data_IF_367816951513
#
_entry.id   IF_367816951513
#
_cell.length_a   1.000
_cell.length_b   1.000
_cell.length_c   1.000
_cell.angle_alpha   90.00
_cell.angle_beta   90.00
_cell.angle_gamma   90.00
#
_symmetry.space_group_name_H-M   'P 1'
#
loop_
_entity.id
_entity.type
_entity.pdbx_description
1 polymer ?
#
# COMPACT_ATOMS: atom_id res chain seq x y z
N UNK A 1 -55.69 4.18 -33.68
CA UNK A 1 -55.01 3.26 -35.18
C UNK A 1 -54.19 2.49 -34.91
N UNK A 2 -54.17 1.36 -35.35
CA UNK A 2 -53.19 0.47 -34.39
C UNK A 2 -51.86 -0.01 -35.89
N UNK A 3 -50.35 -0.55 -35.59
CA UNK A 3 -50.26 -1.74 -36.21
C UNK A 3 -48.97 -2.01 -35.06
N UNK A 4 -49.02 -3.19 -34.45
CA UNK A 4 -48.27 -4.09 -34.12
C UNK A 4 -47.84 -4.95 -35.40
N UNK A 5 -46.67 -5.90 -35.89
CA UNK A 5 -46.87 -7.12 -36.27
C UNK A 5 -45.38 -7.70 -36.10
N UNK A 6 -45.26 -8.51 -35.72
CA UNK A 6 -44.21 -9.93 -36.05
C UNK A 6 -42.70 -9.73 -36.00
N UNK A 7 -42.12 -10.31 -34.84
CA UNK A 7 -42.00 -11.77 -34.14
C UNK A 7 -41.25 -12.85 -35.21
N UNK A 8 -39.86 -13.21 -34.89
CA UNK A 8 -39.16 -14.04 -35.36
C UNK A 8 -38.29 -14.46 -34.14
N UNK A 9 -38.21 -15.59 -33.86
CA UNK A 9 -37.75 -16.40 -32.71
C UNK A 9 -36.85 -17.36 -32.88
N UNK A 10 -35.64 -17.24 -32.53
CA UNK A 10 -35.24 -18.86 -32.10
C UNK A 10 -34.66 -19.74 -33.64
N UNK A 11 -33.12 -20.20 -33.48
CA UNK A 11 -32.79 -21.55 -33.42
C UNK A 11 -31.69 -21.93 -33.69
N UNK A 12 -30.65 -22.84 -33.11
CA UNK A 12 -29.78 -23.57 -33.79
C UNK A 12 -28.11 -22.70 -33.61
N UNK A 13 -27.05 -23.04 -32.61
CA UNK A 13 -26.76 -24.45 -32.65
C UNK A 13 -25.39 -24.08 -31.70
N UNK A 14 -25.10 -25.23 -30.71
CA UNK A 14 -24.15 -25.82 -29.78
C UNK A 14 -22.80 -25.75 -31.03
N UNK A 15 -21.83 -25.16 -30.98
CA UNK A 15 -20.35 -25.62 -30.94
C UNK A 15 -19.29 -25.22 -30.06
N UNK A 16 -18.72 -25.77 -29.25
CA UNK A 16 -17.54 -25.48 -28.16
C UNK A 16 -16.57 -25.87 -29.53
N UNK A 17 -15.29 -25.67 -29.13
CA UNK A 17 -14.13 -26.32 -29.66
C UNK A 17 -12.87 -26.45 -28.14
N UNK A 18 -12.96 -27.27 -27.41
CA UNK A 18 -11.87 -27.67 -26.87
C UNK A 18 -10.43 -27.81 -27.78
N UNK A 19 -9.95 -26.93 -27.05
CA UNK A 19 -8.26 -27.19 -27.14
C UNK A 19 -7.38 -27.77 -26.65
N UNK A 20 -7.04 -28.82 -26.94
CA UNK A 20 -6.42 -30.13 -26.67
C UNK A 20 -4.68 -29.82 -26.38
N UNK A 21 -4.15 -29.75 -25.20
CA UNK A 21 -3.32 -29.49 -25.18
C UNK A 21 -1.73 -30.69 -25.65
N UNK A 22 -0.70 -30.20 -26.04
CA UNK A 22 -0.14 -31.98 -26.67
C UNK A 22 0.47 -32.23 -25.43
N UNK A 23 0.63 -33.83 -25.03
CA UNK A 23 1.28 -35.05 -24.60
C UNK A 23 2.80 -35.17 -25.45
N UNK A 24 3.47 -35.47 -24.79
CA UNK A 24 4.64 -36.17 -25.16
C UNK A 24 6.08 -36.08 -24.63
N UNK A 25 6.31 -36.85 -24.28
CA UNK A 25 6.61 -38.15 -23.94
C UNK A 25 7.29 -38.49 -22.39
N UNK A 26 7.02 -39.69 -21.62
CA UNK A 26 7.98 -40.33 -20.64
C UNK A 26 9.26 -41.41 -21.47
N UNK A 27 10.23 -40.75 -20.81
CA UNK A 27 11.07 -42.16 -20.81
C UNK A 27 12.39 -41.95 -20.28
N UNK A 28 12.48 -43.12 -19.34
CA UNK A 28 13.00 -43.30 -18.10
C UNK A 28 14.93 -43.29 -18.21
N UNK A 29 15.13 -43.16 -17.02
CA UNK A 29 16.71 -43.34 -16.80
C UNK A 29 17.95 -42.93 -17.19
N UNK A 30 18.71 -42.02 -16.54
CA UNK A 30 19.71 -42.76 -15.47
C UNK A 30 20.33 -42.25 -14.65
N UNK A 31 20.32 -42.92 -13.41
CA UNK A 31 20.63 -42.69 -12.09
C UNK A 31 21.98 -42.14 -11.92
N UNK A 32 21.83 -40.97 -10.68
CA UNK A 32 22.18 -40.40 -9.92
C UNK A 32 21.60 -40.26 -8.64
N UNK A 33 22.12 -40.43 -7.27
CA UNK A 33 21.33 -40.03 -5.98
C UNK A 33 21.56 -38.87 -5.72
N UNK A 34 20.43 -38.31 -5.74
CA UNK A 34 20.96 -36.93 -5.02
C UNK A 34 20.35 -37.05 -3.17
N UNK A 35 21.42 -36.36 -3.05
CA UNK A 35 21.42 -35.90 -1.41
C UNK A 35 20.67 -35.33 -0.75
N UNK A 36 20.29 -35.40 0.40
CA UNK A 36 19.31 -34.40 1.18
C UNK A 36 19.85 -32.62 0.78
N UNK A 37 20.26 -32.40 0.13
CA UNK A 37 20.83 -31.08 0.08
C UNK A 37 20.91 -29.80 -0.97
N UNK A 38 20.48 -30.12 -1.62
CA UNK A 38 19.89 -29.29 -2.51
C UNK A 38 18.37 -28.70 -3.10
N UNK A 39 17.34 -28.69 -1.63
CA UNK A 39 16.52 -27.92 -1.26
C UNK A 39 16.40 -26.40 -0.61
N UNK A 40 17.60 -25.86 -1.12
CA UNK A 40 17.19 -24.35 -0.91
C UNK A 40 17.93 -23.16 -1.22
N UNK A 41 18.05 -23.32 -2.68
CA UNK A 41 18.19 -22.65 -3.42
C UNK A 41 17.46 -21.72 -4.49
N UNK A 42 16.43 -22.24 -4.75
CA UNK A 42 15.48 -21.62 -5.97
C UNK A 42 14.28 -21.39 -5.33
N UNK A 43 13.61 -21.35 -3.70
CA UNK A 43 12.47 -20.43 -3.50
C UNK A 43 12.98 -19.05 -2.59
N UNK A 44 14.34 -18.78 -2.71
CA UNK A 44 14.09 -17.31 -2.30
C UNK A 44 14.53 -16.41 -3.67
N UNK A 45 14.83 -16.63 -5.02
CA UNK A 45 15.32 -15.80 -6.08
C UNK A 45 13.57 -15.65 -6.53
N UNK A 46 12.83 -16.30 -6.78
CA UNK A 46 11.13 -16.08 -6.46
C UNK A 46 10.57 -14.49 -6.20
N UNK A 47 10.89 -14.93 -4.82
CA UNK A 47 10.24 -13.73 -3.65
C UNK A 47 10.63 -12.40 -4.29
N UNK A 48 11.70 -12.12 -4.16
CA UNK A 48 12.73 -10.74 -4.38
C UNK A 48 12.52 -10.58 -5.80
N UNK A 49 12.22 -11.15 -6.52
CA UNK A 49 11.95 -10.91 -8.30
C UNK A 49 10.56 -9.77 -8.40
N UNK A 50 9.30 -9.68 -7.89
CA UNK A 50 7.94 -9.45 -7.74
C UNK A 50 8.31 -8.49 -7.24
N UNK A 51 8.96 -7.98 -6.01
CA UNK A 51 8.86 -6.51 -5.45
C UNK A 51 9.56 -5.62 -6.31
N UNK A 52 11.00 -6.32 -6.65
CA UNK A 52 11.95 -5.72 -7.07
C UNK A 52 11.47 -4.98 -8.77
N UNK A 53 10.58 -5.90 -9.43
CA UNK A 53 10.18 -5.33 -10.50
C UNK A 53 9.13 -4.30 -10.12
N UNK A 54 7.99 -4.46 -9.92
CA UNK A 54 6.86 -3.26 -9.74
C UNK A 54 7.63 -2.11 -9.01
N UNK A 55 8.64 -2.01 -8.45
CA UNK A 55 9.57 -0.89 -7.47
C UNK A 55 9.90 -0.71 -8.57
N UNK A 56 10.72 -1.28 -9.51
CA UNK A 56 11.71 -0.41 -10.82
C UNK A 56 10.75 -0.13 -11.79
N UNK A 57 9.50 -0.65 -11.97
CA UNK A 57 8.04 0.20 -12.81
C UNK A 57 8.16 1.06 -12.59
N UNK A 58 7.74 0.97 -11.52
CA UNK A 58 7.51 2.31 -10.58
C UNK A 58 8.17 3.53 -10.94
N UNK A 59 9.59 3.31 -10.51
CA UNK A 59 9.94 3.87 -9.93
C UNK A 59 10.85 4.85 -11.60
N UNK A 60 10.47 3.89 -12.95
CA UNK A 60 10.45 4.51 -14.04
C UNK A 60 9.38 5.31 -14.73
N UNK A 61 8.33 5.07 -13.75
CA UNK A 61 6.69 5.70 -14.51
C UNK A 61 6.75 7.09 -13.89
N UNK A 62 7.37 6.98 -12.70
CA UNK A 62 6.85 8.53 -11.95
C UNK A 62 7.47 9.78 -12.70
N UNK A 63 8.56 10.04 -13.64
CA UNK A 63 8.88 11.10 -14.20
C UNK A 63 7.89 11.45 -15.46
N UNK A 64 7.06 10.36 -15.74
CA UNK A 64 5.63 10.65 -17.17
C UNK A 64 5.07 11.20 -16.33
N UNK A 65 4.71 11.55 -14.81
CA UNK A 65 3.40 11.53 -14.45
C UNK A 65 3.24 13.14 -14.41
N UNK A 66 2.29 13.33 -15.01
CA UNK A 66 1.48 15.03 -15.19
C UNK A 66 1.49 15.32 -13.64
N UNK A 67 1.74 16.69 -13.11
CA UNK A 67 1.37 17.59 -11.90
C UNK A 67 2.41 17.20 -11.55
N UNK A 68 3.92 16.54 -11.65
CA UNK A 68 5.12 17.35 -10.99
C UNK A 68 5.90 18.70 -11.15
N UNK A 69 6.21 19.28 -10.44
CA UNK A 69 6.19 20.76 -10.09
C UNK A 69 4.77 21.84 -9.68
N UNK A 70 4.04 20.81 -9.85
CA UNK A 70 2.44 21.87 -9.40
C UNK A 70 2.11 21.56 -8.19
N UNK A 71 1.33 22.71 -7.61
CA UNK A 71 0.81 22.30 -5.85
C UNK A 71 -0.38 21.48 -5.79
N UNK A 72 -0.34 21.05 -4.57
CA UNK A 72 -1.83 19.66 -4.41
C UNK A 72 -2.66 20.62 -5.14
N UNK A 73 -3.04 22.00 -4.51
CA UNK A 73 -4.38 22.21 -5.02
C UNK A 73 -4.54 22.34 -6.62
N UNK A 74 -3.63 22.93 -7.52
CA UNK A 74 -3.41 22.24 -8.92
C UNK A 74 -3.59 21.21 -9.38
N UNK A 75 -3.49 20.14 -8.70
CA UNK A 75 -3.77 18.54 -9.30
C UNK A 75 -5.20 18.32 -9.78
N UNK A 76 -5.52 17.73 -11.00
CA UNK A 76 -6.53 17.25 -11.63
C UNK A 76 -6.87 15.90 -11.20
N UNK A 77 -8.27 15.59 -11.89
CA UNK A 77 -8.61 14.09 -12.28
C UNK A 77 -7.49 13.57 -13.35
N UNK A 78 -6.87 14.43 -13.88
CA UNK A 78 -5.62 13.42 -14.68
C UNK A 78 -4.66 12.77 -14.38
N UNK A 79 -4.67 13.47 -12.84
CA UNK A 79 -3.85 11.95 -12.26
C UNK A 79 -3.85 11.46 -11.68
N UNK A 80 -5.74 11.10 -11.40
CA UNK A 80 -6.34 9.80 -10.49
C UNK A 80 -6.30 8.87 -12.09
N UNK A 81 -6.20 9.44 -13.20
CA UNK A 81 -6.43 8.59 -14.27
C UNK A 81 -5.43 7.78 -14.78
N UNK A 82 -4.25 8.98 -14.19
CA UNK A 82 -3.08 8.40 -15.21
C UNK A 82 -2.55 7.32 -14.24
N UNK A 83 -3.10 7.38 -12.67
CA UNK A 83 -2.66 6.16 -11.65
C UNK A 83 -2.91 5.01 -12.08
N UNK A 84 -4.33 4.64 -12.33
CA UNK A 84 -5.63 3.99 -12.72
C UNK A 84 -4.85 3.19 -14.05
N UNK A 85 -4.42 4.03 -14.96
CA UNK A 85 -3.59 3.46 -16.32
C UNK A 85 -2.47 2.51 -15.45
N UNK A 86 -1.35 3.26 -15.11
CA UNK A 86 -0.15 3.37 -15.13
C UNK A 86 -0.53 1.44 -14.03
N UNK A 87 -1.65 1.66 -13.24
CA UNK A 87 -1.77 0.30 -12.47
C UNK A 87 -2.09 -0.90 -13.16
N UNK A 88 -2.92 -0.33 -14.16
CA UNK A 88 -3.65 -1.53 -15.00
C UNK A 88 -2.34 -2.08 -15.66
N UNK A 89 -1.19 -0.89 -16.30
CA UNK A 89 -0.10 -1.80 -17.10
C UNK A 89 0.63 -2.33 -16.17
N UNK A 90 0.83 -2.72 -14.93
CA UNK A 90 1.59 -3.16 -14.30
C UNK A 90 1.21 -4.12 -13.48
N UNK A 91 -0.43 -4.54 -13.51
CA UNK A 91 -1.41 -5.56 -13.47
C UNK A 91 -1.13 -5.23 -11.75
N UNK A 92 -1.51 -4.25 -11.05
CA UNK A 92 -1.56 -3.75 -9.50
C UNK A 92 -2.91 -3.25 -9.28
N UNK A 93 -4.13 -4.19 -8.17
CA UNK A 93 -4.49 -3.20 -7.71
C UNK A 93 -4.58 -2.15 -6.60
N UNK A 94 -5.50 -1.31 -7.07
CA UNK A 94 -5.57 0.04 -6.25
C UNK A 94 -5.99 -0.39 -5.45
N UNK A 95 -7.33 -1.06 -5.75
CA UNK A 95 -7.96 -1.16 -3.89
C UNK A 95 -8.06 -2.54 -3.91
N UNK A 96 -8.02 -2.79 -2.33
CA UNK A 96 -7.72 -3.85 -1.61
C UNK A 96 -8.70 -3.86 -0.46
N UNK A 97 -9.38 -4.72 -0.24
CA UNK A 97 -10.64 -4.85 1.13
C UNK A 97 -10.55 -6.27 1.51
N UNK A 98 -9.44 -6.55 2.17
CA UNK A 98 -8.80 -8.24 2.99
C UNK A 98 -9.61 -8.02 4.18
N UNK A 99 -10.78 -8.80 4.27
CA UNK A 99 -11.30 -8.85 5.96
C UNK A 99 -11.05 -10.12 6.70
N UNK A 100 -9.91 -10.69 5.98
CA UNK A 100 -9.97 -11.92 6.91
C UNK A 100 -8.15 -11.99 7.82
N UNK A 101 -8.83 -12.52 8.77
CA UNK A 101 -7.56 -12.14 9.81
C UNK A 101 -6.25 -13.04 9.48
N UNK A 102 -5.20 -12.29 9.20
CA UNK A 102 -3.96 -13.02 9.11
C UNK A 102 -2.76 -12.85 10.41
N UNK A 103 -1.58 -13.14 10.35
CA UNK A 103 -0.74 -12.55 11.30
C UNK A 103 -0.35 -10.92 11.82
N UNK A 104 -0.74 -10.44 10.35
CA UNK A 104 -0.73 -9.05 10.39
C UNK A 104 -1.45 -7.99 9.47
N UNK A 105 -2.06 -7.51 10.20
CA UNK A 105 -3.19 -6.69 9.79
C UNK A 105 -2.83 -5.17 9.31
N UNK A 106 -3.16 -4.60 8.19
CA UNK A 106 -2.86 -3.69 7.66
C UNK A 106 -3.69 -2.40 7.13
N UNK A 107 -3.87 -2.14 8.35
CA UNK A 107 -5.23 -0.63 7.58
C UNK A 107 -4.28 0.25 6.83
N UNK A 108 -4.32 0.54 5.79
CA UNK A 108 -3.61 1.75 4.64
C UNK A 108 -4.72 2.67 4.11
N UNK A 109 -4.31 4.18 4.09
CA UNK A 109 -4.73 4.83 3.93
C UNK A 109 -4.05 5.65 2.40
N UNK A 110 -4.13 5.85 1.08
CA UNK A 110 -3.56 6.47 0.12
C UNK A 110 -3.60 7.85 0.00
N UNK A 111 -2.57 8.35 -0.82
CA UNK A 111 -2.21 9.55 -0.99
C UNK A 111 -3.48 10.46 -1.94
N UNK A 112 -3.37 11.48 -1.71
CA UNK A 112 -4.20 12.73 -2.57
C UNK A 112 -4.18 12.33 -3.86
N UNK A 113 -5.46 11.99 -4.67
CA UNK A 113 -5.59 11.93 -6.11
C UNK A 113 -5.36 10.59 -6.63
N UNK A 114 -4.76 9.37 -5.37
CA UNK A 114 -4.81 8.39 -6.17
C UNK A 114 -5.78 7.79 -6.44
N UNK A 115 -5.69 6.40 -6.95
CA UNK A 115 -6.81 5.52 -7.50
C UNK A 115 -7.11 4.78 -6.01
N UNK A 116 -8.43 4.37 -6.50
CA UNK A 116 -8.77 2.95 -5.92
C UNK A 116 -8.51 3.29 -4.22
N UNK A 117 -8.41 2.46 -3.08
CA UNK A 117 -8.41 3.07 -1.48
C UNK A 117 -6.89 2.41 -1.30
N UNK A 118 -6.13 2.23 -1.86
CA UNK A 118 -4.44 2.35 -1.47
C UNK A 118 -3.80 2.49 -2.02
N UNK A 119 -3.93 3.27 -3.60
CA UNK A 119 -3.33 3.82 -4.00
C UNK A 119 -2.20 3.16 -5.13
N UNK A 120 -0.89 3.55 -5.39
CA UNK A 120 -0.22 3.14 -6.30
C UNK A 120 1.09 2.75 -5.80
N UNK A 121 1.56 4.72 -5.30
CA UNK A 121 3.28 4.73 -5.19
C UNK A 121 3.86 4.57 -3.81
N UNK A 122 2.88 4.53 -2.70
CA UNK A 122 3.55 3.53 -1.26
C UNK A 122 3.02 2.54 -1.12
N UNK A 123 1.27 1.94 -1.56
CA UNK A 123 0.43 0.96 -1.00
C UNK A 123 0.91 -0.26 -1.54
N UNK A 124 0.65 -0.69 -2.61
CA UNK A 124 1.27 -1.47 -3.21
C UNK A 124 2.64 -2.01 -3.28
N UNK A 125 3.43 -1.40 -3.75
CA UNK A 125 4.90 -1.86 -2.95
C UNK A 125 5.59 -2.17 -1.97
N UNK A 126 5.10 -1.35 -0.68
CA UNK A 126 4.79 -1.85 0.98
C UNK A 126 4.25 -3.59 1.17
N UNK A 127 2.40 -3.30 0.31
CA UNK A 127 2.31 -4.65 0.85
C UNK A 127 2.76 -5.73 0.28
N UNK A 128 3.44 -5.55 -1.28
CA UNK A 128 4.63 -7.06 -2.07
C UNK A 128 5.54 -6.88 -1.49
N UNK A 129 6.51 -6.15 -0.77
CA UNK A 129 7.39 -6.35 0.71
C UNK A 129 7.08 -6.49 1.72
N UNK A 130 6.05 -6.58 2.50
CA UNK A 130 5.41 -6.53 3.35
C UNK A 130 5.67 -8.49 3.13
N UNK A 131 4.77 -8.92 2.30
CA UNK A 131 4.53 -10.28 1.70
C UNK A 131 5.81 -11.12 1.11
N UNK A 132 7.07 -10.10 0.78
CA UNK A 132 7.88 -11.10 0.77
C UNK A 132 8.75 -11.20 1.90
N UNK A 133 8.28 -10.41 2.85
CA UNK A 133 9.11 -10.18 4.46
C UNK A 133 8.45 -11.50 5.21
N UNK A 134 7.44 -11.57 5.59
CA UNK A 134 6.45 -12.07 6.02
C UNK A 134 5.99 -13.67 5.78
N UNK A 135 5.85 -13.75 4.54
CA UNK A 135 4.91 -14.91 3.59
C UNK A 135 3.75 -14.42 3.24
N UNK A 136 3.34 -14.60 2.56
CA UNK A 136 2.22 -14.01 1.39
C UNK A 136 0.85 -14.17 1.95
N UNK A 137 0.86 -15.50 2.93
CA UNK A 137 -0.70 -15.72 3.94
C UNK A 137 -0.37 -15.01 5.39
N UNK A 138 0.53 -14.64 5.32
CA UNK A 138 0.60 -13.47 6.75
C UNK A 138 0.05 -12.10 6.98
N UNK A 139 -0.09 -11.67 6.14
CA UNK A 139 -0.36 -10.35 6.01
C UNK A 139 -1.81 -10.09 4.99
N UNK A 140 -2.58 -9.25 5.77
CA UNK A 140 -4.06 -8.76 5.17
C UNK A 140 -4.02 -7.67 5.06
N UNK A 141 -4.71 -6.55 3.89
CA UNK A 141 -4.54 -5.83 3.73
C UNK A 141 -6.18 -5.22 4.17
N UNK A 142 -6.26 -4.05 4.42
CA UNK A 142 -7.32 -2.85 4.13
C UNK A 142 -7.37 -1.73 4.11
N UNK A 143 -7.68 -1.57 2.80
CA UNK A 143 -7.41 0.30 2.21
C UNK A 143 -8.38 1.04 3.02
N UNK A 144 -8.61 2.29 3.47
CA UNK A 144 -9.23 3.32 4.00
C UNK A 144 -10.39 3.59 2.27
N UNK A 145 -11.40 3.56 2.54
CA UNK A 145 -12.14 4.28 1.43
C UNK A 145 -12.63 5.40 1.96
N UNK A 146 -11.99 6.37 1.34
CA UNK A 146 -12.40 7.94 0.85
C UNK A 146 -11.91 8.71 0.27
N UNK A 147 -12.17 9.91 0.34
CA UNK A 147 -12.42 10.80 -0.99
C UNK A 147 -11.04 11.13 -1.56
N UNK A 148 -9.75 11.36 -0.60
CA UNK A 148 -8.40 11.39 -1.21
C UNK A 148 -8.53 12.85 -1.79
N UNK A 149 -9.08 13.99 -1.90
CA UNK A 149 -9.64 15.21 -2.30
C UNK A 149 -8.24 16.22 -2.13
N UNK A 150 -8.02 16.80 -3.04
CA UNK A 150 -7.38 18.04 -2.71
C UNK A 150 -7.80 19.26 -1.01
N UNK A 151 -9.09 19.04 -1.45
CA UNK A 151 -9.51 19.66 -0.41
C UNK A 151 -9.07 19.54 1.56
N UNK A 152 -9.77 17.42 1.29
CA UNK A 152 -8.97 16.98 2.34
C UNK A 152 -7.50 16.91 2.82
N UNK A 153 -6.47 17.30 1.76
CA UNK A 153 -4.89 17.20 1.73
C UNK A 153 -5.31 18.64 2.52
N UNK A 154 -5.77 19.83 1.89
CA UNK A 154 -5.50 21.32 2.29
C UNK A 154 -6.12 21.56 4.16
N UNK A 155 -6.94 20.60 4.59
CA UNK A 155 -7.76 20.43 5.98
C UNK A 155 -7.20 20.27 6.83
N UNK A 156 -5.68 19.11 6.33
CA UNK A 156 -5.12 18.39 7.60
C UNK A 156 -5.64 17.03 7.20
N UNK A 157 -6.05 16.67 6.22
CA UNK A 157 -6.53 15.34 6.57
C UNK A 157 -7.67 15.48 6.29
N UNK A 158 -8.47 14.51 5.60
CA UNK A 158 -10.20 13.92 4.92
C UNK A 158 -10.58 13.54 6.22
N UNK A 159 -11.74 14.60 6.98
CA UNK A 159 -12.18 14.32 8.66
C UNK A 159 -12.97 12.65 8.25
N UNK A 160 -14.01 12.53 7.07
CA UNK A 160 -14.78 11.64 7.02
C UNK A 160 -13.52 10.00 7.20
N UNK A 161 -12.33 10.37 6.36
CA UNK A 161 -11.21 9.53 5.64
C UNK A 161 -10.46 8.95 7.25
N UNK A 162 -10.41 9.91 7.97
CA UNK A 162 -9.80 9.99 9.38
C UNK A 162 -10.77 9.18 10.16
N UNK A 163 -11.97 9.42 10.13
CA UNK A 163 -12.87 8.26 11.04
C UNK A 163 -13.01 6.83 10.59
N UNK A 164 -13.44 6.67 9.36
CA UNK A 164 -13.15 5.33 8.91
C UNK A 164 -12.27 4.63 8.95
N UNK A 165 -10.87 5.64 8.88
CA UNK A 165 -9.50 4.44 9.62
C UNK A 165 -9.97 4.29 11.55
N UNK A 166 -10.15 5.32 11.75
CA UNK A 166 -10.48 4.70 13.20
C UNK A 166 -11.32 3.41 13.67
N UNK A 167 -12.38 3.49 12.35
CA UNK A 167 -13.62 2.46 12.81
C UNK A 167 -13.10 1.46 12.12
N UNK A 168 -12.16 1.41 11.33
CA UNK A 168 -11.61 0.04 10.67
C UNK A 168 -10.50 -0.48 12.00
N UNK A 169 -9.39 0.13 12.38
CA UNK A 169 -8.45 -0.28 13.69
C UNK A 169 -9.65 -0.73 14.47
N UNK A 170 -10.30 -0.01 14.95
CA UNK A 170 -11.45 -0.58 15.96
C UNK A 170 -11.70 -1.96 15.94
N UNK A 171 -12.11 -2.12 14.54
CA UNK A 171 -13.19 -3.17 14.12
C UNK A 171 -12.16 -4.31 14.09
N UNK A 172 -10.96 -3.80 13.58
CA UNK A 172 -9.75 -5.49 13.08
C UNK A 172 -9.37 -5.41 14.77
N UNK A 173 -9.19 -4.45 15.51
CA UNK A 173 -9.10 -5.19 17.01
C UNK A 173 -9.71 -6.26 17.89
N UNK A 174 -10.79 -6.03 17.69
CA UNK A 174 -12.19 -6.50 17.92
C UNK A 174 -12.10 -7.69 17.34
N UNK A 175 -11.96 -8.32 16.06
CA UNK A 175 -12.38 -9.19 14.95
C UNK A 175 -10.98 -10.06 14.71
N UNK A 176 -9.86 -9.27 15.40
CA UNK A 176 -8.57 -9.98 15.03
C UNK A 176 -7.37 -9.73 16.03
N UNK A 177 -8.11 -10.39 17.26
CA UNK A 177 -7.34 -9.94 18.75
C UNK A 177 -6.18 -9.97 18.41
N UNK A 178 -5.15 -11.46 18.05
CA UNK A 178 -4.65 -12.04 18.22
C UNK A 178 -3.25 -11.80 16.45
N UNK A 179 -3.80 -10.23 15.83
CA UNK A 179 -2.93 -10.16 14.80
C UNK A 179 -2.21 -9.13 15.42
N UNK A 180 -1.02 -8.39 14.64
CA UNK A 180 -0.07 -7.69 14.93
C UNK A 180 -0.80 -6.55 13.58
N UNK A 181 -1.18 -5.33 14.37
CA UNK A 181 -2.16 -4.62 13.48
C UNK A 181 -1.22 -3.08 13.31
N UNK A 182 -1.52 -3.04 12.21
CA UNK A 182 -0.44 -1.78 11.33
C UNK A 182 -1.24 -0.87 11.39
N UNK A 183 -1.08 0.45 11.16
CA UNK A 183 -1.91 1.36 10.66
C UNK A 183 -0.57 2.34 9.78
N UNK A 184 -1.13 2.33 8.47
CA UNK A 184 -0.64 3.15 7.66
C UNK A 184 -0.93 4.27 6.43
N UNK A 185 0.27 5.10 6.07
CA UNK A 185 -0.28 5.85 4.89
C UNK A 185 0.35 6.50 4.10
N UNK A 186 -0.03 7.03 2.60
CA UNK A 186 1.10 7.88 2.48
C UNK A 186 0.48 9.23 2.03
N UNK A 187 1.22 9.75 1.85
CA UNK A 187 0.55 11.72 2.27
C UNK A 187 -0.28 12.26 2.58
N UNK A 188 -1.70 12.65 2.45
CA UNK A 188 -2.78 12.82 3.30
C UNK A 188 -3.35 11.22 4.14
N UNK A 189 -2.75 10.45 3.02
CA UNK A 189 -3.04 9.09 4.39
C UNK A 189 -2.09 9.46 5.74
N UNK A 190 -1.15 9.35 5.28
CA UNK A 190 -0.33 9.96 6.96
C UNK A 190 -0.96 11.32 7.82
N UNK A 191 -2.07 11.90 7.57
CA UNK A 191 -2.49 13.07 8.28
C UNK A 191 -4.04 12.49 8.43
N UNK A 192 -4.62 10.95 7.96
CA UNK A 192 -5.36 10.31 8.20
C UNK A 192 -4.73 9.31 9.46
N UNK A 193 -4.07 8.87 9.13
CA UNK A 193 -3.28 7.94 10.51
C UNK A 193 -2.97 8.72 11.92
N UNK A 194 -2.52 10.53 11.78
CA UNK A 194 -2.33 10.93 12.72
C UNK A 194 -4.15 11.52 13.66
N UNK A 195 -4.59 11.54 12.87
CA UNK A 195 -5.98 11.64 13.06
C UNK A 195 -6.87 10.64 13.31
N UNK A 196 -6.66 9.52 13.36
CA UNK A 196 -7.38 8.35 13.35
C UNK A 196 -6.92 8.04 15.37
N UNK A 197 -5.54 7.87 14.74
CA UNK A 197 -4.69 7.46 16.19
C UNK A 197 -5.38 8.58 17.25
N UNK A 198 -5.26 10.13 17.52
CA UNK A 198 -6.10 10.40 18.05
C UNK A 198 -7.25 10.54 18.62
N UNK A 199 -8.28 10.26 17.36
CA UNK A 199 -9.86 9.64 18.18
C UNK A 199 -9.75 7.96 18.75
N UNK A 200 -9.06 7.08 18.96
CA UNK A 200 -8.78 5.92 18.75
C UNK A 200 -8.99 5.66 20.91
N UNK A 201 -9.59 5.09 21.75
CA UNK A 201 -9.53 4.95 22.56
C UNK A 201 -8.10 4.05 23.18
N UNK A 202 -7.33 4.44 24.11
CA UNK A 202 -6.10 3.52 24.68
C UNK A 202 -6.08 2.05 24.70
N UNK A 203 -7.16 1.43 25.00
CA UNK A 203 -7.09 0.11 24.52
C UNK A 203 -6.85 -0.37 23.27
N UNK A 204 -7.98 0.18 22.27
CA UNK A 204 -7.68 0.18 21.00
C UNK A 204 -6.08 0.73 20.51
N UNK A 205 -5.57 1.45 20.92
CA UNK A 205 -4.22 2.47 20.26
C UNK A 205 -2.64 1.48 21.11
N UNK A 206 -3.13 0.45 22.12
CA UNK A 206 -2.36 -0.21 22.72
C UNK A 206 -1.87 -1.53 21.94
N UNK A 207 -3.04 -2.28 20.99
CA UNK A 207 -3.09 -3.34 19.99
C UNK A 207 -2.38 -3.12 18.93
N UNK A 208 -2.23 -1.79 18.50
CA UNK A 208 -1.42 -1.20 17.56
C UNK A 208 -0.15 -1.45 17.52
N UNK A 209 0.74 -2.97 16.78
CA UNK A 209 2.14 -2.57 16.41
C UNK A 209 3.05 -1.90 16.40
N UNK A 210 2.62 -1.45 15.11
CA UNK A 210 3.75 -0.71 14.67
C UNK A 210 2.18 0.84 13.16
N UNK A 211 3.35 1.74 13.45
CA UNK A 211 2.63 2.84 12.83
C UNK A 211 3.70 3.06 11.65
N UNK A 212 3.47 3.10 9.91
CA UNK A 212 3.90 3.66 9.08
C UNK A 212 3.25 4.65 8.25
N UNK A 213 4.41 6.04 8.05
CA UNK A 213 4.17 6.65 7.13
C UNK A 213 5.22 7.38 6.55
N UNK A 214 4.85 7.08 5.06
CA UNK A 214 5.18 7.95 3.65
C UNK A 214 4.56 9.40 3.69
N UNK A 215 6.29 10.25 3.42
CA UNK A 215 5.90 11.80 2.98
C UNK A 215 5.05 12.28 3.55
N UNK A 216 4.76 12.11 4.89
CA UNK A 216 3.93 13.01 6.28
C UNK A 216 3.95 14.13 6.19
N UNK A 217 2.73 14.67 5.72
CA UNK A 217 2.64 16.21 5.72
C UNK A 217 2.48 17.01 7.17
N UNK A 218 3.40 16.80 7.56
CA UNK A 218 3.65 17.46 8.86
C UNK A 218 5.02 17.87 9.35
N UNK A 219 4.88 19.58 10.42
CA UNK A 219 5.41 20.44 10.09
C UNK A 219 7.16 19.99 10.46
N UNK A 220 7.69 21.04 9.66
CA UNK A 220 9.71 20.66 10.56
C UNK A 220 8.85 21.29 11.61
N UNK A 221 9.80 20.57 12.75
CA UNK A 221 9.99 21.75 13.94
C UNK A 221 11.01 23.03 14.06
N UNK A 222 10.27 24.00 13.93
CA UNK A 222 10.66 25.43 14.05
C UNK A 222 12.19 25.10 14.22
N UNK A 223 13.20 25.29 13.47
CA UNK A 223 14.06 25.74 12.98
C UNK A 223 15.26 24.11 12.88
N UNK A 224 15.00 23.24 11.76
CA UNK A 224 15.79 22.50 11.47
C UNK A 224 15.88 22.09 9.85
N UNK A 225 16.34 23.02 8.97
CA UNK A 225 16.26 22.05 7.65
C UNK A 225 16.20 20.84 7.69
N UNK A 226 15.68 19.97 6.57
CA UNK A 226 16.18 18.32 6.41
C UNK A 226 17.47 18.42 5.99
N UNK A 227 18.55 18.04 7.04
CA UNK A 227 19.87 17.34 7.25
C UNK A 227 19.72 16.92 5.59
N UNK A 228 20.81 16.76 4.62
CA UNK A 228 20.73 15.89 3.67
C UNK A 228 21.50 14.12 4.04
N UNK A 229 20.48 13.47 4.08
CA UNK A 229 20.64 11.85 4.22
C UNK A 229 20.44 10.99 5.19
N UNK A 230 18.92 12.05 6.39
CA UNK A 230 18.28 11.05 6.92
C UNK A 230 16.84 10.36 6.48
N UNK A 231 16.70 9.26 5.91
CA UNK A 231 15.68 9.28 5.16
C UNK A 231 14.04 8.58 6.23
N UNK A 232 14.33 8.57 7.51
CA UNK A 232 13.61 7.75 8.79
C UNK A 232 13.64 9.20 9.55
N UNK A 233 12.29 9.77 10.13
CA UNK A 233 12.36 10.62 11.11
C UNK A 233 11.45 9.33 12.19
N UNK A 234 12.23 8.92 12.93
CA UNK A 234 11.90 8.26 14.30
C UNK A 234 11.50 9.03 15.56
N UNK A 235 12.28 10.39 15.05
CA UNK A 235 12.10 11.28 16.22
C UNK A 235 11.68 13.14 15.75
N UNK A 236 11.19 13.14 14.70
CA UNK A 236 11.36 14.73 14.00
C UNK A 236 10.13 15.17 13.45
N UNK A 237 9.25 14.05 13.61
CA UNK A 237 7.98 13.96 12.72
C UNK A 237 6.63 14.52 13.64
N UNK A 238 5.77 15.12 13.82
CA UNK A 238 4.47 15.40 14.41
C UNK A 238 4.27 13.52 15.10
N UNK A 239 4.64 13.76 16.79
CA UNK A 239 4.43 12.28 17.07
C UNK A 239 2.78 11.46 17.07
N UNK A 240 2.86 10.69 16.50
CA UNK A 240 1.49 9.68 16.12
C UNK A 240 0.49 9.55 17.42
N UNK A 241 -0.51 10.00 18.02
CA UNK A 241 -1.05 10.46 19.07
C UNK A 241 -1.35 8.74 19.84
N UNK A 242 -0.43 9.12 21.43
CA UNK A 242 -0.27 8.22 21.92
C UNK A 242 0.16 6.23 21.81
N UNK A 243 1.21 6.55 20.28
CA UNK A 243 1.54 5.47 19.80
C UNK A 243 2.84 5.67 20.03
N UNK A 244 4.48 4.83 20.46
CA UNK A 244 5.17 4.84 20.73
C UNK A 244 6.44 5.32 19.71
N UNK A 245 7.08 6.45 19.85
CA UNK A 245 8.23 6.76 18.79
C UNK A 245 8.84 5.63 18.04
N UNK A 246 9.27 4.54 18.50
CA UNK A 246 9.44 2.96 18.95
C UNK A 246 8.91 2.31 17.87
N UNK A 247 7.25 2.60 17.69
CA UNK A 247 6.43 1.49 17.05
C UNK A 247 6.07 2.67 16.10
N UNK A 248 6.73 4.05 15.46
CA UNK A 248 6.40 4.74 14.25
C UNK A 248 7.89 5.11 13.91
N UNK A 249 7.43 4.91 12.42
CA UNK A 249 8.42 5.10 11.39
C UNK A 249 7.78 6.02 10.26
N UNK A 250 8.26 7.34 10.42
CA UNK A 250 7.92 8.41 9.43
C UNK A 250 8.97 8.48 8.22
N UNK A 251 8.32 8.13 6.99
CA UNK A 251 9.78 8.36 6.10
C UNK A 251 9.64 9.18 5.25
N UNK A 252 10.46 10.13 5.16
CA UNK A 252 10.93 11.96 4.49
C UNK A 252 11.92 11.35 3.46
N UNK A 253 11.84 12.00 1.85
CA UNK A 253 12.52 11.59 1.56
C UNK A 253 13.18 12.98 1.23
N UNK A 254 14.72 13.37 1.03
CA UNK A 254 15.37 15.01 1.08
C UNK A 254 14.97 15.61 -0.38
N UNK A 255 14.22 16.49 -0.13
CA UNK A 255 13.61 17.59 -1.12
C UNK A 255 11.81 17.05 -1.39
N UNK A 256 11.62 16.09 -0.59
CA UNK A 256 10.46 16.30 -0.63
C UNK A 256 9.32 17.23 0.07
N UNK A 257 8.77 17.87 -0.79
CA UNK A 257 8.19 19.36 -0.40
C UNK A 257 6.78 19.11 1.11
N UNK A 258 6.29 17.85 0.73
CA UNK A 258 5.08 17.83 1.21
C UNK A 258 5.32 17.45 2.70
N UNK A 259 7.03 16.64 2.75
CA UNK A 259 7.18 16.64 4.34
C UNK A 259 7.56 18.05 5.45
N UNK A 260 7.94 19.17 4.12
CA UNK A 260 8.53 20.29 4.53
C UNK A 260 7.23 21.63 5.06
N UNK A 261 6.09 20.58 5.07
CA UNK A 261 4.75 21.51 5.20
C UNK A 261 4.38 22.11 4.00
N UNK A 262 5.02 21.95 3.14
CA UNK A 262 4.52 22.65 1.78
C UNK A 262 3.05 21.75 0.97
N UNK A 263 3.20 22.10 -0.36
CA UNK A 263 1.75 21.91 -0.91
C UNK A 263 2.42 21.34 -2.44
N UNK A 264 4.14 21.55 -2.93
CA UNK A 264 3.89 21.02 -4.22
C UNK A 264 4.68 19.84 -4.19
N UNK A 265 3.92 18.90 -5.26
CA UNK A 265 4.34 17.86 -5.69
C UNK A 265 5.83 17.86 -6.48
N UNK A 266 7.15 17.29 -5.95
CA UNK A 266 8.24 17.04 -6.54
C UNK A 266 8.87 15.53 -6.24
N UNK A 267 9.31 15.18 -7.44
CA UNK A 267 9.87 13.73 -7.84
C UNK A 267 9.80 12.72 -6.41
N UNK A 268 10.90 13.75 -5.26
CA UNK A 268 11.37 12.52 -3.96
C UNK A 268 10.08 12.26 -3.36
N UNK A 269 8.38 12.94 -3.26
CA UNK A 269 7.38 13.16 -2.93
C UNK A 269 6.55 11.13 -3.63
N UNK A 270 7.17 11.42 -4.80
CA UNK A 270 6.29 10.15 -5.93
C UNK A 270 6.76 8.96 -5.72
N UNK A 271 8.36 8.82 -5.12
CA UNK A 271 9.39 7.41 -4.97
C UNK A 271 9.15 6.59 -4.19
N UNK A 272 8.51 6.58 -3.00
CA UNK A 272 8.47 5.85 -1.75
C UNK A 272 8.47 4.42 -2.24
N UNK A 273 8.33 4.31 -3.28
CA UNK A 273 8.49 2.74 -3.49
C UNK A 273 9.68 2.34 -3.07
N UNK A 274 10.75 2.96 -3.27
CA UNK A 274 12.55 2.55 -2.97
C UNK A 274 12.25 2.01 -1.39
N UNK A 275 11.70 2.60 -0.23
CA UNK A 275 11.61 2.68 0.82
C UNK A 275 10.70 1.13 1.43
N UNK A 276 9.47 1.16 0.34
CA UNK A 276 9.07 -0.35 0.72
C UNK A 276 9.69 -1.60 1.66
N UNK A 277 10.88 -1.85 1.46
CA UNK A 277 11.60 -2.50 2.02
C UNK A 277 11.77 -2.84 3.61
N UNK A 278 12.50 -1.31 3.36
CA UNK A 278 12.44 -0.75 4.82
C UNK A 278 11.71 -0.78 5.58
N UNK A 279 10.44 -0.34 5.19
CA UNK A 279 9.26 -0.33 5.77
C UNK A 279 8.72 -1.61 6.21
N UNK A 280 8.49 -2.51 5.47
CA UNK A 280 8.22 -4.03 5.49
C UNK A 280 9.28 -4.89 6.49
N UNK A 281 10.78 -4.39 6.97
CA UNK A 281 11.34 -5.11 7.52
C UNK A 281 11.01 -3.90 8.88
N UNK A 282 10.84 -3.07 9.29
CA UNK A 282 10.62 -2.44 10.07
C UNK A 282 9.12 -2.77 11.38
N UNK A 283 7.63 -3.40 10.06
CA UNK A 283 6.73 -3.83 10.60
C UNK A 283 7.40 -5.37 11.00
N UNK A 284 7.74 -6.13 10.43
CA UNK A 284 7.81 -7.75 10.84
C UNK A 284 8.65 -7.57 11.89
N UNK A 285 9.71 -6.65 12.24
CA UNK A 285 10.28 -6.74 13.70
C UNK A 285 9.50 -6.36 14.74
N UNK A 286 8.28 -5.73 14.56
CA UNK A 286 7.80 -5.26 15.66
C UNK A 286 6.19 -6.16 15.31
N UNK A 287 5.64 -7.03 14.43
CA UNK A 287 4.60 -7.92 14.32
C UNK A 287 4.81 -9.52 15.22
N UNK A 288 6.11 -10.03 15.19
CA UNK A 288 6.80 -10.56 16.14
C UNK A 288 6.37 -10.65 17.57
N UNK A 289 5.41 -11.27 18.16
CA UNK A 289 5.10 -11.41 19.96
C UNK A 289 6.34 -11.37 20.42
N UNK A 290 6.93 -11.08 21.43
CA UNK A 290 7.45 -11.59 22.20
C UNK A 290 6.93 -12.41 23.51
N UNK A 291 7.64 -13.26 22.81
CA UNK A 291 6.86 -14.74 23.65
C UNK A 291 5.97 -15.81 23.20
N UNK A 292 6.48 -16.41 22.01
CA UNK A 292 5.86 -17.52 21.97
C UNK A 292 7.50 -18.57 21.92
#
# INVERSE_FOLDING_TARGET
>A
MPLSIFQIASTFSLLSPALSAPAFPRQLSNGTTLSPSDVDANASQAAGGASTTLINGLLAAVVKLPGIGMSVGALSDLTTAFTADLAQTLGVDTTVSQATCAETMVIFARGTTEAGNVGLFAGPPFFQALRDTMGAGAVSVQGVAYGATVEGFLQGGDPAGSATMASLVQATAQECPGAALVMAGYSQGGQLVHNAAAMLPEPTRAMISSVVIFGDPGRPAPGRELGDGELTRTDNGQPVSGIDAARTMVICHPGDNICAGGDVILLPHLTYADAAVAAAAFVASRSRRAGR
#
